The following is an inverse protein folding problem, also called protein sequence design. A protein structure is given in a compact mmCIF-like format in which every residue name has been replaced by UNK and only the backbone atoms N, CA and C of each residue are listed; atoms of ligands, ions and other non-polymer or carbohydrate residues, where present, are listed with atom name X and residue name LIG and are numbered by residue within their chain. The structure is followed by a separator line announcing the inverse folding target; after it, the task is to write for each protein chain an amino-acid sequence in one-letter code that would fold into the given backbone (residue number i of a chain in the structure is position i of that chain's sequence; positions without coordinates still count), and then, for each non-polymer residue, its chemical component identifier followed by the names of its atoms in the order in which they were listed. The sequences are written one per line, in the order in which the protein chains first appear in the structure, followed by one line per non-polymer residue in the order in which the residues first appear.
data_IF_130330800079
#
_entry.id   IF_130330800079
#
_cell.length_a   1.000
_cell.length_b   1.000
_cell.length_c   1.000
_cell.angle_alpha   90.00
_cell.angle_beta   90.00
_cell.angle_gamma   90.00
#
_symmetry.space_group_name_H-M   'P 1'
#
loop_
_entity.id
_entity.type
_entity.pdbx_description
1 polymer ?
#
# COMPACT_ATOMS: atom_id res chain seq x y z
N UNK A 1 -3.62 26.61 -15.00
CA UNK A 1 -4.61 26.20 -15.90
C UNK A 1 -4.28 25.22 -16.89
N UNK A 2 -3.83 25.93 -17.76
CA UNK A 2 -3.69 25.76 -18.95
C UNK A 2 -3.11 24.12 -19.87
N UNK A 3 -1.90 23.87 -19.06
CA UNK A 3 -1.17 23.10 -19.49
C UNK A 3 -2.33 21.59 -18.97
N UNK A 4 -2.93 21.15 -18.08
CA UNK A 4 -3.59 20.46 -17.16
C UNK A 4 -4.49 20.24 -18.33
N UNK A 5 -5.70 20.94 -19.03
CA UNK A 5 -6.67 20.83 -19.72
C UNK A 5 -5.75 20.83 -20.98
N UNK A 6 -4.63 21.08 -21.56
CA UNK A 6 -4.45 21.13 -22.75
C UNK A 6 -3.93 19.08 -22.83
N UNK A 7 -3.51 18.58 -21.76
CA UNK A 7 -3.06 16.94 -21.31
C UNK A 7 -4.62 16.50 -21.16
N UNK A 8 -5.59 17.00 -21.23
CA UNK A 8 -6.57 16.20 -20.96
C UNK A 8 -6.78 15.98 -19.44
N UNK A 9 -6.17 16.44 -18.51
CA UNK A 9 -6.30 16.40 -17.16
C UNK A 9 -7.18 17.03 -16.51
N UNK A 10 -8.46 16.22 -15.68
CA UNK A 10 -8.85 17.18 -15.02
C UNK A 10 -8.65 17.52 -13.64
N UNK A 11 -8.67 18.74 -12.71
CA UNK A 11 -8.36 18.71 -11.72
C UNK A 11 -9.28 18.41 -10.61
N UNK A 12 -8.89 17.87 -9.89
CA UNK A 12 -10.18 17.57 -8.23
C UNK A 12 -9.13 18.48 -7.94
N UNK A 13 -9.85 19.16 -6.65
CA UNK A 13 -9.70 19.75 -5.81
C UNK A 13 -10.21 19.41 -4.21
N UNK A 14 -9.18 19.06 -3.42
CA UNK A 14 -10.05 18.70 -1.98
C UNK A 14 -10.78 19.70 -1.40
N UNK A 15 -11.24 19.15 -0.49
CA UNK A 15 -12.42 20.59 0.44
C UNK A 15 -11.04 21.27 1.20
N UNK A 16 -11.36 22.58 1.07
CA UNK A 16 -10.52 23.66 2.56
C UNK A 16 -10.82 22.43 3.77
N UNK A 17 -9.42 23.01 4.58
CA UNK A 17 -9.47 21.89 5.51
C UNK A 17 -9.82 20.84 6.19
N UNK A 18 -9.55 19.73 5.05
CA UNK A 18 -10.03 18.38 5.33
C UNK A 18 -8.73 17.78 5.02
N UNK A 19 -7.56 17.26 6.19
CA UNK A 19 -6.87 16.11 5.78
C UNK A 19 -7.51 14.73 5.40
N UNK A 20 -8.02 14.46 5.50
CA UNK A 20 -8.68 12.67 5.16
C UNK A 20 -9.10 12.40 3.58
N UNK A 21 -8.99 13.98 3.25
CA UNK A 21 -9.49 13.77 1.44
C UNK A 21 -8.29 13.26 0.58
N UNK A 22 -7.09 13.37 1.36
CA UNK A 22 -5.95 12.16 1.00
C UNK A 22 -5.37 11.37 1.23
N UNK A 23 -5.64 10.28 1.44
CA UNK A 23 -5.10 8.98 2.86
C UNK A 23 -3.97 8.18 2.24
N UNK A 24 -4.17 8.27 0.84
CA UNK A 24 -2.73 7.56 0.20
C UNK A 24 -1.69 8.36 -0.35
N UNK A 25 -1.65 9.46 -0.14
CA UNK A 25 -0.51 10.42 0.02
C UNK A 25 0.12 10.82 1.19
N UNK A 26 -0.63 11.05 2.25
CA UNK A 26 -0.40 10.69 3.60
C UNK A 26 0.24 9.72 4.05
N UNK A 27 -0.29 8.48 3.48
CA UNK A 27 0.55 7.37 3.86
C UNK A 27 1.69 6.76 2.96
N UNK A 28 2.01 7.11 1.52
CA UNK A 28 3.27 7.51 1.50
C UNK A 28 4.21 8.23 2.10
N UNK A 29 4.03 9.62 2.41
CA UNK A 29 4.89 10.74 3.22
C UNK A 29 4.80 9.79 4.57
N UNK A 30 4.12 9.02 5.24
CA UNK A 30 4.64 8.55 6.46
C UNK A 30 5.37 7.64 6.28
N UNK A 31 5.04 6.66 5.11
CA UNK A 31 6.55 5.64 5.04
C UNK A 31 7.76 6.14 4.55
N UNK A 32 7.28 7.45 3.86
CA UNK A 32 8.72 8.09 3.67
C UNK A 32 9.98 8.38 4.85
N UNK A 33 8.78 9.07 5.66
CA UNK A 33 9.46 9.54 6.65
C UNK A 33 10.26 8.75 8.02
N UNK A 34 9.40 7.51 7.68
CA UNK A 34 9.55 6.10 8.78
C UNK A 34 10.04 4.56 7.82
N UNK A 35 10.84 5.04 6.64
CA UNK A 35 11.65 4.44 6.07
C UNK A 35 13.00 3.90 6.52
N UNK A 36 13.92 3.04 6.90
CA UNK A 36 15.37 2.50 7.75
C UNK A 36 15.89 3.28 6.93
N UNK A 37 15.94 3.77 5.80
CA UNK A 37 16.90 4.84 4.96
C UNK A 37 16.51 6.53 5.54
N UNK A 38 15.71 6.54 5.89
CA UNK A 38 15.44 8.03 6.49
C UNK A 38 16.96 8.90 6.43
N UNK A 39 17.37 10.50 6.10
CA UNK A 39 18.52 10.85 6.56
C UNK A 39 18.02 11.03 8.15
N UNK A 40 18.94 11.07 8.62
CA UNK A 40 19.70 11.49 10.22
C UNK A 40 20.25 12.65 9.98
N UNK A 41 20.69 13.38 8.76
CA UNK A 41 21.12 14.72 8.83
C UNK A 41 20.48 15.12 7.53
N UNK A 42 20.67 16.63 7.56
CA UNK A 42 20.09 17.75 6.22
C UNK A 42 21.23 17.15 5.01
N UNK A 43 20.38 17.48 3.75
CA UNK A 43 20.92 16.96 2.94
C UNK A 43 22.09 18.62 2.51
N UNK A 44 23.18 18.27 1.79
CA UNK A 44 24.39 19.51 1.35
C UNK A 44 23.77 19.78 0.71
N UNK A 45 23.11 19.48 -0.47
CA UNK A 45 22.43 19.77 -1.64
C UNK A 45 21.17 19.42 -2.06
N UNK A 46 20.38 19.89 -2.80
CA UNK A 46 19.53 19.74 -3.73
C UNK A 46 19.35 18.13 -4.81
N UNK A 47 20.91 18.35 -5.21
CA UNK A 47 20.98 17.09 -5.82
C UNK A 47 21.31 15.54 -4.92
N UNK A 48 21.67 15.95 -3.50
CA UNK A 48 21.78 15.01 -2.53
C UNK A 48 20.17 14.79 -2.25
N UNK A 49 19.55 15.42 -2.36
CA UNK A 49 17.79 15.41 -1.87
C UNK A 49 17.28 14.28 -2.83
N UNK A 50 17.30 15.26 -4.38
CA UNK A 50 16.86 14.35 -5.43
C UNK A 50 17.31 12.68 -5.62
N UNK A 51 18.74 12.54 -5.62
CA UNK A 51 19.38 10.76 -5.63
C UNK A 51 18.54 10.25 -4.42
N UNK A 52 18.30 11.03 -3.15
CA UNK A 52 17.94 9.91 -1.96
C UNK A 52 16.34 9.63 -2.13
N UNK A 53 15.12 10.95 -2.98
CA UNK A 53 14.11 10.46 -3.25
C UNK A 53 13.98 9.47 -4.21
N UNK A 54 14.99 9.43 -5.20
CA UNK A 54 14.71 8.72 -6.03
C UNK A 54 15.22 7.11 -5.99
N UNK A 55 16.26 6.96 -4.99
CA UNK A 55 16.62 5.76 -4.57
C UNK A 55 14.65 5.03 -3.31
N UNK A 56 14.37 5.71 -2.66
CA UNK A 56 13.55 6.09 -2.44
C UNK A 56 11.99 5.61 -2.79
N UNK A 57 11.85 6.19 -4.12
CA UNK A 57 10.77 5.69 -4.98
C UNK A 57 10.83 4.59 -5.79
N UNK A 58 12.36 4.38 -5.81
CA UNK A 58 12.93 2.74 -6.83
C UNK A 58 12.48 1.67 -5.81
N UNK A 59 12.86 1.65 -4.13
CA UNK A 59 12.74 1.07 -2.73
C UNK A 59 11.06 0.67 -2.57
N UNK A 60 10.65 2.15 -2.62
CA UNK A 60 9.06 1.91 -1.96
C UNK A 60 8.48 1.63 -2.83
N UNK A 61 8.42 0.96 -4.42
CA UNK A 61 7.71 0.96 -5.68
C UNK A 61 7.94 -0.23 -6.03
N UNK A 62 9.77 -1.18 -5.88
CA UNK A 62 10.10 -2.37 -6.42
C UNK A 62 10.86 -3.19 -5.42
N UNK A 63 10.65 -2.64 -4.10
CA UNK A 63 11.39 -3.49 -2.90
C UNK A 63 10.58 -3.74 -1.86
N UNK A 64 9.70 -2.82 -1.55
CA UNK A 64 8.85 -2.35 -0.38
C UNK A 64 7.70 -3.25 -0.26
N UNK A 65 6.99 -4.46 0.16
CA UNK A 65 5.86 -4.96 0.60
C UNK A 65 5.24 -4.03 1.50
N UNK A 66 3.87 -4.06 0.77
CA UNK A 66 2.86 -2.93 1.43
C UNK A 66 1.61 -4.36 2.13
N UNK A 67 1.69 -4.27 3.36
CA UNK A 67 0.44 -5.15 3.99
C UNK A 67 -0.90 -4.87 3.60
N UNK A 68 -1.15 -3.57 3.25
CA UNK A 68 -2.17 -3.40 2.81
C UNK A 68 -2.76 -4.03 1.36
N UNK A 69 -1.90 -4.17 0.52
CA UNK A 69 -1.77 -5.21 -0.40
C UNK A 69 -1.46 -6.30 -0.53
N UNK A 70 -1.50 -6.93 0.44
CA UNK A 70 -1.00 -8.44 0.78
C UNK A 70 0.60 -8.79 0.79
N UNK A 71 1.58 -7.64 1.35
CA UNK A 71 2.72 -7.72 0.85
C UNK A 71 3.38 -7.88 -0.33
N UNK A 72 2.15 -7.33 -1.30
CA UNK A 72 2.95 -7.32 -3.04
C UNK A 72 3.49 -6.12 -3.08
N UNK A 73 4.48 -5.59 -3.85
CA UNK A 73 5.24 -4.43 -3.91
C UNK A 73 4.77 -3.31 -5.13
N UNK A 74 4.14 -2.29 -5.12
CA UNK A 74 3.00 -1.30 -5.93
C UNK A 74 3.78 -1.73 -7.26
N UNK A 75 5.25 -1.90 -7.61
CA UNK A 75 5.02 -2.63 -9.47
C UNK A 75 4.81 -3.68 -9.74
N UNK A 76 4.95 -4.90 -8.72
CA UNK A 76 4.16 -5.94 -8.98
C UNK A 76 2.50 -5.84 -9.17
N UNK A 77 1.68 -5.14 -7.77
CA UNK A 77 0.71 -4.98 -8.40
C UNK A 77 -0.10 -4.26 -10.09
N UNK A 78 1.15 -3.14 -10.40
CA UNK A 78 0.97 -2.52 -11.38
C UNK A 78 1.34 -3.13 -12.63
N UNK A 79 1.73 -4.30 -12.01
CA UNK A 79 1.89 -5.04 -13.42
C UNK A 79 1.14 -6.09 -13.89
N UNK A 80 0.37 -6.28 -12.66
CA UNK A 80 -0.49 -7.44 -12.79
C UNK A 80 0.04 -8.60 -12.18
N UNK A 81 1.55 -9.11 -11.35
CA UNK A 81 1.89 -10.03 -11.10
C UNK A 81 1.28 -10.89 -9.46
N UNK A 82 0.54 -9.25 -8.98
CA UNK A 82 -0.28 -9.75 -7.23
C UNK A 82 -1.06 -11.23 -7.46
N UNK A 83 -1.25 -11.59 -8.00
CA UNK A 83 -2.27 -12.37 -8.85
C UNK A 83 -1.53 -13.67 -8.18
N UNK A 84 -0.71 -13.78 -9.33
CA UNK A 84 -0.07 -15.16 -9.49
C UNK A 84 0.85 -15.62 -8.44
N UNK A 85 1.38 -14.42 -7.37
CA UNK A 85 2.12 -14.53 -6.25
C UNK A 85 1.15 -14.75 -5.20
N UNK A 86 0.31 -14.23 -4.98
CA UNK A 86 -0.77 -14.88 -4.12
C UNK A 86 -1.12 -16.10 -4.01
N UNK A 87 -1.67 -16.56 -5.23
CA UNK A 87 -1.94 -18.16 -5.14
C UNK A 87 -0.58 -18.68 -5.01
N UNK A 88 0.64 -18.61 -4.87
CA UNK A 88 1.80 -19.42 -4.62
C UNK A 88 2.22 -19.70 -3.78
N UNK A 89 1.60 -18.16 -2.79
CA UNK A 89 1.89 -17.69 -1.47
C UNK A 89 0.78 -19.12 -0.34
N UNK A 90 -0.41 -18.80 -0.91
CA UNK A 90 -1.79 -19.21 -0.65
C UNK A 90 -1.35 -20.66 -0.50
N UNK A 91 -0.91 -21.66 -1.60
CA UNK A 91 -0.40 -22.65 -1.47
C UNK A 91 0.53 -23.24 -0.79
N UNK A 92 1.60 -22.31 -0.43
CA UNK A 92 3.02 -22.85 0.18
C UNK A 92 2.47 -22.50 2.08
N UNK A 93 1.43 -21.50 2.35
CA UNK A 93 0.89 -21.82 3.72
C UNK A 93 -0.18 -23.13 3.73
N UNK A 94 -0.71 -23.64 3.25
CA UNK A 94 -1.67 -24.40 2.74
C UNK A 94 -0.99 -25.87 3.03
N UNK A 95 0.08 -25.65 2.37
CA UNK A 95 1.10 -27.01 2.80
C UNK A 95 2.11 -26.57 3.85
N UNK A 96 2.37 -25.48 4.32
CA UNK A 96 3.09 -25.81 5.27
C UNK A 96 2.40 -26.03 6.95
N UNK A 97 0.84 -25.22 7.06
CA UNK A 97 -0.19 -25.84 7.89
C UNK A 97 -0.36 -27.43 8.15
N UNK A 98 -0.57 -28.23 6.73
CA UNK A 98 -0.91 -29.54 6.70
C UNK A 98 0.48 -30.26 7.29
N UNK A 99 1.54 -29.96 7.04
CA UNK A 99 2.79 -30.46 7.79
C UNK A 99 2.92 -30.23 8.88
N UNK A 100 2.62 -29.44 9.49
CA UNK A 100 2.73 -29.06 10.73
C UNK A 100 1.38 -28.23 11.53
N UNK A 101 0.11 -28.42 11.65
CA UNK A 101 -1.39 -28.16 12.13
C UNK A 101 -0.75 -27.91 13.86
N UNK A 102 0.03 -28.15 14.56
CA UNK A 102 -0.10 -27.98 15.80
C UNK A 102 0.75 -26.39 16.15
N UNK A 103 1.35 -25.90 14.55
CA UNK A 103 2.11 -24.50 14.71
C UNK A 103 0.83 -23.59 14.22
N UNK A 104 -0.69 -23.96 13.99
CA UNK A 104 -1.73 -23.31 13.48
C UNK A 104 -2.79 -23.38 14.94
N UNK A 105 -3.59 -22.27 15.17
CA UNK A 105 -4.36 -21.63 15.89
C UNK A 105 -5.12 -21.69 15.30
N UNK A 106 -5.45 -21.69 13.73
CA UNK A 106 -6.63 -21.02 12.95
C UNK A 106 -6.04 -21.25 11.60
N UNK A 107 -7.03 -20.42 10.93
CA UNK A 107 -6.70 -20.29 9.21
C UNK A 107 -5.38 -20.00 8.88
N UNK A 108 -4.90 -20.04 7.64
CA UNK A 108 -4.25 -19.28 7.16
C UNK A 108 -4.19 -18.01 7.04
N UNK A 109 -2.85 -17.41 6.38
CA UNK A 109 -2.79 -15.54 6.44
C UNK A 109 -3.91 -15.37 4.56
N UNK A 110 -4.98 -14.94 5.04
CA UNK A 110 -5.61 -14.68 3.92
C UNK A 110 -4.61 -13.41 2.74
N UNK A 111 -4.23 -14.57 1.45
CA UNK A 111 -3.51 -14.37 0.58
C UNK A 111 -4.85 -13.51 -0.86
N UNK A 112 -6.37 -13.31 -0.56
CA UNK A 112 -6.41 -12.93 -1.90
C UNK A 112 -6.11 -11.79 -2.63
N UNK A 113 -6.25 -11.76 -3.45
CA UNK A 113 -6.21 -10.17 -4.35
C UNK A 113 -6.48 -8.94 -3.57
N UNK A 114 -6.69 -8.13 -3.22
CA UNK A 114 -7.39 -6.80 -2.79
C UNK A 114 -7.97 -6.12 -4.11
N UNK A 115 -8.91 -6.12 -4.77
CA UNK A 115 -9.23 -5.40 -6.08
C UNK A 115 -9.72 -3.99 -5.46
N UNK A 116 -10.79 -3.91 -4.34
CA UNK A 116 -11.46 -2.38 -4.07
C UNK A 116 -10.68 -1.84 -2.88
N UNK A 117 -10.72 -0.60 -2.44
CA UNK A 117 -10.32 0.26 -1.53
C UNK A 117 -11.39 1.10 -2.06
N UNK A 118 -11.69 1.68 -0.79
CA UNK A 118 -12.88 2.92 -0.84
C UNK A 118 -12.41 3.74 0.15
N UNK A 119 -12.15 5.40 -0.49
CA UNK A 119 -11.68 6.62 0.40
C UNK A 119 -13.10 6.90 1.54
N UNK A 120 -14.05 6.56 0.76
CA UNK A 120 -15.12 7.06 1.36
C UNK A 120 -15.80 6.25 1.22
N UNK A 121 -16.32 4.78 1.99
CA UNK A 121 -17.45 3.89 1.31
C UNK A 121 -18.58 4.31 1.88
N UNK A 122 -19.56 3.77 0.82
CA UNK A 122 -21.28 3.84 1.26
C UNK A 122 -21.50 3.46 2.63
N UNK A 123 -22.43 3.93 3.33
CA UNK A 123 -22.71 3.31 5.17
C UNK A 123 -22.99 2.21 4.77
N UNK A 124 -23.00 1.59 3.74
CA UNK A 124 -23.63 0.13 3.88
C UNK A 124 -22.00 -0.97 3.97
N UNK A 125 -21.60 -0.08 3.85
CA UNK A 125 -20.02 -0.95 3.34
C UNK A 125 -19.40 -0.26 4.73
N UNK A 126 -19.22 0.77 4.73
CA UNK A 126 -18.60 1.13 6.57
C UNK A 126 -19.34 0.13 7.50
N UNK A 127 -20.65 -0.08 7.79
CA UNK A 127 -21.27 -1.33 8.80
C UNK A 127 -20.23 -2.46 8.64
N UNK A 128 -20.17 -3.27 7.65
CA UNK A 128 -19.42 -4.33 7.85
C UNK A 128 -18.26 -4.07 7.84
N UNK A 129 -17.24 -3.16 7.49
CA UNK A 129 -15.84 -3.22 7.90
C UNK A 129 -15.78 -3.15 9.28
N UNK A 130 -16.40 -2.26 10.14
CA UNK A 130 -16.45 -2.52 11.95
C UNK A 130 -17.00 -3.52 12.18
N UNK A 131 -17.63 -4.38 12.09
CA UNK A 131 -18.12 -6.09 12.51
C UNK A 131 -16.62 -6.64 12.41
N UNK A 132 -15.76 -6.58 11.12
CA UNK A 132 -14.61 -7.21 11.23
C UNK A 132 -13.35 -7.18 11.93
N UNK A 133 -13.36 -5.50 12.11
CA UNK A 133 -12.18 -5.48 12.92
C UNK A 133 -12.29 -5.52 14.58
N UNK A 134 -13.75 -5.58 14.89
CA UNK A 134 -14.13 -6.15 16.23
C UNK A 134 -13.93 -7.41 16.73
N UNK A 135 -13.25 -8.21 15.81
CA UNK A 135 -13.39 -9.62 16.42
C UNK A 135 -11.71 -10.34 15.94
N UNK A 136 -11.32 -10.08 17.14
CA UNK A 136 -10.00 -10.26 17.43
C UNK A 136 -9.62 -10.48 18.72
#
# INVERSE_FOLDING_TARGET
LATLQKLGVIPSFSRPSVSDDNPYSESLFRTLKYCPAYPGKPFESIEQARQWVHRFVQWYNLEHRHSAIRYVTPGQRHGGEDTALLEKRQRLYEVAKARNPHRWSGETRNWKPVNEVWLNPPKEIRAKDQKVGNSS
#
